data_IF_142383119661
#
_entry.id   IF_142383119661
#
_cell.length_a   1.000
_cell.length_b   1.000
_cell.length_c   1.000
_cell.angle_alpha   90.00
_cell.angle_beta   90.00
_cell.angle_gamma   90.00
#
_symmetry.space_group_name_H-M   'P 1'
#
loop_
_entity.id
_entity.type
_entity.pdbx_description
1 polymer ?
#
# COMPACT_ATOMS: atom_id res chain seq x y z
N UNK A 1 -19.94 8.19 -6.46
CA UNK A 1 -18.54 8.18 -6.36
C UNK A 1 -17.52 7.61 -5.25
N UNK A 2 -18.50 8.17 -4.03
CA UNK A 2 -17.94 7.85 -2.41
C UNK A 2 -18.44 6.61 -2.43
N UNK A 3 -18.95 5.48 -2.96
CA UNK A 3 -19.07 4.12 -2.47
C UNK A 3 -18.14 3.38 -3.39
N UNK A 4 -17.80 3.74 -4.60
CA UNK A 4 -17.12 3.07 -5.87
C UNK A 4 -15.30 3.27 -5.54
N UNK A 5 -15.16 4.34 -5.14
CA UNK A 5 -13.68 4.99 -4.47
C UNK A 5 -13.58 3.86 -3.03
N UNK A 6 -14.20 4.06 -1.68
CA UNK A 6 -14.76 2.63 -1.04
C UNK A 6 -14.47 1.74 -1.03
N UNK A 7 -14.59 0.92 -2.24
CA UNK A 7 -14.85 -0.43 -2.97
C UNK A 7 -13.79 -0.15 -3.85
N UNK A 8 -12.81 0.37 -4.39
CA UNK A 8 -11.46 0.05 -5.04
C UNK A 8 -10.61 0.27 -3.71
N UNK A 9 -10.55 0.77 -2.91
CA UNK A 9 -9.56 0.92 -1.12
C UNK A 9 -9.81 -0.38 -0.83
N UNK A 10 -11.41 -1.03 -0.38
CA UNK A 10 -11.37 -1.93 -0.06
C UNK A 10 -11.35 -3.46 -0.88
N UNK A 11 -10.84 -3.25 -2.00
CA UNK A 11 -10.40 -4.54 -2.80
C UNK A 11 -8.30 -4.12 -2.51
N UNK A 12 -8.38 -2.78 -2.26
CA UNK A 12 -6.77 -2.87 -2.32
C UNK A 12 -6.37 -3.46 -0.56
N UNK A 13 -7.00 -3.00 0.23
CA UNK A 13 -7.17 -3.50 1.88
C UNK A 13 -6.97 -5.22 1.58
N UNK A 14 -7.82 -5.87 1.06
CA UNK A 14 -8.41 -7.30 0.37
C UNK A 14 -6.95 -8.48 0.07
N UNK A 15 -6.66 -7.65 -1.05
CA UNK A 15 -5.26 -8.25 -1.39
C UNK A 15 -4.36 -7.76 -1.19
N UNK A 16 -3.92 -7.23 -0.06
CA UNK A 16 -2.85 -6.81 0.73
C UNK A 16 -2.77 -8.12 1.85
N UNK A 17 -4.18 -8.40 2.12
CA UNK A 17 -4.32 -9.43 3.36
C UNK A 17 -3.55 -10.74 2.41
N UNK A 18 -4.55 -10.95 0.99
CA UNK A 18 -4.38 -12.30 0.49
C UNK A 18 -2.79 -12.75 0.67
N UNK A 19 -2.52 -11.44 -0.02
CA UNK A 19 -0.92 -11.94 0.12
C UNK A 19 -0.09 -12.05 1.51
N UNK A 20 -0.31 -11.35 2.27
CA UNK A 20 0.12 -11.54 3.79
C UNK A 20 -0.38 -13.02 4.37
N UNK A 21 -1.24 -13.66 4.56
CA UNK A 21 -2.02 -14.92 4.60
C UNK A 21 -1.34 -15.74 4.00
N UNK A 22 -1.26 -15.50 2.56
CA UNK A 22 0.30 -16.45 1.72
C UNK A 22 1.61 -16.32 1.67
N UNK A 23 2.19 -15.60 2.65
CA UNK A 23 2.92 -15.53 3.00
C UNK A 23 3.27 -16.12 4.21
N UNK A 24 2.45 -15.63 5.32
CA UNK A 24 2.55 -16.85 6.66
C UNK A 24 2.98 -17.90 6.27
N UNK A 25 2.32 -18.99 4.95
CA UNK A 25 2.27 -20.21 5.06
C UNK A 25 3.38 -20.47 4.17
N UNK A 26 4.45 -19.93 4.13
CA UNK A 26 6.11 -19.83 3.48
C UNK A 26 6.65 -19.84 5.38
N UNK A 27 7.92 -20.18 4.89
CA UNK A 27 9.00 -19.82 5.70
C UNK A 27 9.57 -18.51 5.38
N UNK A 28 10.04 -17.45 6.68
CA UNK A 28 10.77 -16.14 6.54
C UNK A 28 11.65 -16.10 5.51
N UNK A 29 12.66 -17.52 5.46
CA UNK A 29 13.49 -17.27 4.54
C UNK A 29 12.86 -17.40 3.03
N UNK A 30 11.94 -17.60 2.83
CA UNK A 30 11.11 -17.30 1.31
C UNK A 30 10.78 -16.26 0.87
N UNK A 31 10.44 -15.45 1.81
CA UNK A 31 9.72 -14.40 1.40
C UNK A 31 11.02 -12.87 2.13
N UNK A 32 12.67 -13.70 2.74
CA UNK A 32 12.88 -12.57 3.03
C UNK A 32 14.53 -12.87 1.82
N UNK A 33 14.65 -13.86 1.04
CA UNK A 33 15.30 -14.14 0.10
C UNK A 33 15.65 -12.74 -0.96
N UNK A 34 16.97 -12.59 -1.09
CA UNK A 34 17.23 -11.56 -2.46
C UNK A 34 17.03 -12.49 -3.56
N UNK A 35 16.17 -11.28 -4.51
CA UNK A 35 15.46 -11.67 -5.65
C UNK A 35 15.57 -10.37 -6.54
N UNK A 36 16.23 -10.90 -7.75
CA UNK A 36 16.65 -9.67 -8.74
C UNK A 36 15.03 -9.19 -9.29
N UNK A 37 14.68 -7.98 -8.48
CA UNK A 37 13.62 -7.16 -8.96
C UNK A 37 13.57 -5.98 -8.60
N UNK A 38 12.66 -5.36 -8.39
CA UNK A 38 12.39 -3.65 -7.91
C UNK A 38 12.91 -3.60 -6.44
N UNK A 39 12.77 -4.82 -5.54
CA UNK A 39 12.68 -4.52 -4.69
C UNK A 39 13.77 -6.02 -4.10
N UNK A 40 14.74 -5.85 -3.17
CA UNK A 40 15.82 -6.61 -3.29
C UNK A 40 14.89 -8.11 -2.99
N UNK A 41 14.01 -7.91 -2.12
CA UNK A 41 12.90 -9.02 -1.37
C UNK A 41 11.11 -8.91 -1.73
N UNK A 42 10.71 -10.02 -1.03
CA UNK A 42 9.00 -10.32 -0.84
C UNK A 42 8.57 -9.05 0.14
N UNK A 43 9.70 -9.42 0.98
CA UNK A 43 9.12 -8.71 2.46
C UNK A 43 9.10 -7.05 1.86
N UNK A 44 10.14 -6.47 1.35
CA UNK A 44 10.75 -5.34 1.17
C UNK A 44 9.71 -4.37 0.55
N UNK A 45 9.46 -5.48 -0.76
CA UNK A 45 8.05 -5.03 -1.80
C UNK A 45 6.72 -4.71 -0.62
N UNK A 46 6.56 -5.87 0.49
CA UNK A 46 5.04 -5.31 1.51
C UNK A 46 5.14 -4.38 2.02
N UNK A 47 6.89 -4.28 2.75
CA UNK A 47 7.16 -2.65 3.64
C UNK A 47 6.85 -1.62 2.31
N UNK A 48 7.45 -1.80 1.27
CA UNK A 48 7.25 -1.05 0.57
C UNK A 48 6.00 -0.46 0.63
N UNK A 49 4.97 -0.99 0.54
CA UNK A 49 3.37 -0.85 -0.56
C UNK A 49 3.21 -0.41 1.21
N UNK A 50 3.23 -0.56 2.46
CA UNK A 50 2.52 0.12 3.61
C UNK A 50 3.37 1.21 3.63
N UNK A 51 4.81 1.89 3.86
CA UNK A 51 5.44 3.21 4.16
C UNK A 51 4.59 3.95 2.79
N UNK A 52 4.32 3.65 1.45
CA UNK A 52 3.78 4.77 0.53
C UNK A 52 2.28 4.70 1.01
N UNK A 53 1.21 3.95 1.55
CA UNK A 53 0.10 4.23 1.90
C UNK A 53 0.24 5.24 3.09
N UNK A 54 0.84 4.99 4.13
CA UNK A 54 1.15 5.56 4.99
C UNK A 54 1.53 7.30 4.68
N UNK A 55 2.23 6.85 3.72
CA UNK A 55 2.11 8.71 3.34
C UNK A 55 1.25 9.32 2.81
N UNK A 56 0.85 8.51 1.58
CA UNK A 56 -0.43 8.97 0.75
C UNK A 56 -1.45 9.67 2.49
N UNK A 57 -1.96 8.45 3.40
CA UNK A 57 -2.55 9.29 4.56
C UNK A 57 -1.91 10.78 5.26
N UNK A 58 -0.82 10.49 5.56
CA UNK A 58 -0.16 11.47 6.12
C UNK A 58 -0.07 13.03 5.16
N UNK A 59 0.10 12.64 3.82
CA UNK A 59 -0.37 14.01 2.60
C UNK A 59 -1.89 14.63 3.00
N UNK A 60 -2.74 13.57 2.74
CA UNK A 60 -3.95 14.18 2.88
C UNK A 60 -4.39 14.75 4.53
N UNK A 61 -3.56 14.25 5.51
CA UNK A 61 -4.08 14.93 6.84
C UNK A 61 -3.50 16.45 6.19
N UNK A 62 -2.38 16.51 6.14
CA UNK A 62 -1.38 17.70 5.79
C UNK A 62 -2.56 18.57 4.96
N UNK A 63 -3.52 18.29 3.99
CA UNK A 63 -4.09 19.04 3.20
C UNK A 63 -3.10 19.20 2.14
N UNK A 64 -2.67 18.30 1.66
CA UNK A 64 -1.29 18.08 0.22
C UNK A 64 0.62 18.91 0.96
N UNK A 65 0.64 19.33 -0.18
CA UNK A 65 2.27 19.80 -0.28
C UNK A 65 2.54 21.21 -1.29
N UNK A 66 2.21 22.31 -0.29
CA UNK A 66 2.22 23.35 -1.84
C UNK A 66 3.96 23.75 -2.22
N UNK A 67 4.29 23.21 -1.44
CA UNK A 67 6.10 23.58 -1.55
C UNK A 67 6.90 22.06 -1.42
N UNK A 68 8.09 21.72 -2.65
CA UNK A 68 9.18 20.47 -2.13
C UNK A 68 9.84 21.51 -1.49
N UNK A 69 10.16 21.87 -0.80
CA UNK A 69 11.22 22.18 -0.10
C UNK A 69 12.17 21.74 0.46
N UNK A 70 14.10 21.76 0.75
CA UNK A 70 14.43 21.15 0.75
C UNK A 70 14.25 20.33 2.88
N UNK A 71 13.69 21.33 3.36
CA UNK A 71 13.59 20.81 4.68
C UNK A 71 12.18 19.47 4.44
N UNK A 72 11.34 20.20 3.50
CA UNK A 72 10.17 19.26 3.64
C UNK A 72 10.54 18.15 2.97
N UNK A 73 11.37 17.91 1.95
CA UNK A 73 11.72 16.91 1.52
C UNK A 73 12.67 15.80 2.70
N UNK A 74 13.77 16.63 3.50
CA UNK A 74 14.60 16.26 4.68
C UNK A 74 13.58 15.16 5.51
N UNK A 75 12.47 15.67 6.02
CA UNK A 75 11.17 15.49 6.99
C UNK A 75 10.35 14.58 6.43
N UNK A 76 10.55 14.13 5.01
CA UNK A 76 9.81 13.37 4.32
C UNK A 76 10.30 11.71 4.35
N UNK A 77 11.85 12.15 4.44
CA UNK A 77 13.20 11.37 4.38
C UNK A 77 13.06 10.35 5.39
N UNK A 78 12.84 11.75 6.93
CA UNK A 78 13.10 10.96 8.08
C UNK A 78 11.45 10.31 8.35
N UNK A 79 10.40 10.74 8.06
CA UNK A 79 9.36 9.92 7.89
C UNK A 79 9.75 8.30 7.08
N UNK A 80 9.93 8.52 6.44
CA UNK A 80 10.12 6.93 5.68
C UNK A 80 11.19 5.78 6.39
N UNK A 81 12.43 6.92 6.82
CA UNK A 81 13.78 5.67 7.24
C UNK A 81 12.69 5.24 9.04
N UNK A 82 11.91 6.26 9.31
CA UNK A 82 10.77 5.72 10.99
C UNK A 82 10.06 4.59 10.45
N UNK A 83 9.04 4.74 9.65
CA UNK A 83 8.31 3.50 8.96
C UNK A 83 9.34 2.50 8.78
N UNK A 84 10.10 2.57 7.66
CA UNK A 84 10.85 1.14 7.00
C UNK A 84 11.39 0.73 8.86
N UNK A 85 12.04 1.57 9.30
CA UNK A 85 12.85 0.80 10.82
C UNK A 85 11.38 0.20 11.99
N UNK A 86 10.33 0.61 11.51
CA UNK A 86 9.29 0.29 12.56
C UNK A 86 8.92 -1.01 12.19
N UNK A 87 9.50 -1.50 11.26
CA UNK A 87 8.69 -2.85 10.01
C UNK A 87 10.05 -4.10 10.01
N UNK A 88 11.54 -3.34 10.88
CA UNK A 88 12.81 -3.95 11.07
C UNK A 88 12.38 -5.25 12.08
N UNK A 89 12.87 -6.28 11.90
CA UNK A 89 12.64 -7.79 12.46
C UNK A 89 11.39 -7.82 12.62
N UNK A 90 10.57 -7.80 12.23
CA UNK A 90 8.89 -7.95 12.17
C UNK A 90 8.60 -9.01 11.76
N UNK A 91 7.82 -9.53 11.53
CA UNK A 91 7.57 -11.08 10.86
C UNK A 91 6.56 -10.91 9.64
N UNK A 92 6.39 -11.67 8.75
CA UNK A 92 4.62 -10.94 7.88
C UNK A 92 3.50 -10.75 8.73
N UNK A 93 3.38 -11.33 9.22
CA UNK A 93 1.83 -11.43 10.59
C UNK A 93 2.16 -10.10 11.05
N UNK A 94 2.96 -9.52 11.74
CA UNK A 94 3.21 -8.35 12.24
C UNK A 94 2.94 -6.80 11.19
N UNK A 95 3.60 -7.17 10.18
CA UNK A 95 3.78 -6.66 9.03
C UNK A 95 2.46 -6.28 8.46
N UNK A 96 1.28 -7.41 8.44
CA UNK A 96 0.05 -7.37 8.08
C UNK A 96 -0.81 -6.75 9.13
N UNK A 97 -0.63 -6.82 10.29
CA UNK A 97 -1.04 -5.89 11.38
C UNK A 97 -0.87 -4.61 11.35
N UNK A 98 -0.05 -4.07 10.99
CA UNK A 98 0.51 -2.73 10.67
C UNK A 98 -0.40 -2.36 9.85
N UNK A 99 -0.13 -2.76 8.51
CA UNK A 99 -1.40 -2.63 7.38
C UNK A 99 -2.32 -2.27 7.72
N UNK A 100 -3.40 -3.14 8.39
CA UNK A 100 -4.55 -3.60 8.63
C UNK A 100 -5.35 -2.09 9.40
N UNK A 101 -4.11 -1.69 10.72
CA UNK A 101 -4.39 -0.61 11.55
C UNK A 101 -4.32 0.81 10.75
N UNK A 102 -3.37 0.87 9.08
CA UNK A 102 -3.38 1.48 8.49
C UNK A 102 -4.95 1.62 7.72
N UNK A 103 -5.25 0.63 7.18
CA UNK A 103 -5.92 0.57 6.61
C UNK A 103 -7.48 1.04 6.69
N UNK A 104 -7.45 0.67 7.90
CA UNK A 104 -8.79 1.08 8.95
C UNK A 104 -8.45 2.70 9.57
N UNK A 105 -7.92 3.29 9.13
CA UNK A 105 -7.24 4.56 9.78
C UNK A 105 -7.74 5.08 7.89
N UNK A 106 -7.06 4.92 7.04
CA UNK A 106 -7.11 5.31 5.75
C UNK A 106 -8.51 5.19 5.20
N UNK A 107 -9.73 4.21 5.67
CA UNK A 107 -10.85 3.98 5.09
C UNK A 107 -12.20 4.88 5.85
N UNK A 108 -11.04 4.92 7.29
CA UNK A 108 -11.99 6.32 7.77
C UNK A 108 -12.38 7.66 7.30
N UNK A 109 -10.79 7.97 6.77
CA UNK A 109 -10.40 9.36 6.27
C UNK A 109 -11.19 9.27 4.75
N UNK A 110 -11.15 8.22 4.20
CA UNK A 110 -11.95 8.34 2.90
C UNK A 110 -13.63 8.51 3.10
N UNK A 111 -14.27 7.74 3.97
CA UNK A 111 -15.62 7.63 4.78
C UNK A 111 -15.90 9.25 5.51
N UNK A 112 -14.79 9.81 5.79
CA UNK A 112 -15.37 11.17 6.57
C UNK A 112 -15.08 12.45 5.71
N UNK A 113 -14.25 12.22 4.22
CA UNK A 113 -13.91 13.11 3.75
C UNK A 113 -15.34 13.42 2.94
N UNK A 114 -15.68 14.92 3.39
CA UNK A 114 -16.92 15.18 1.91
C UNK A 114 -17.26 15.02 1.11
N UNK A 115 -16.07 15.96 -0.03
CA UNK A 115 -15.75 15.84 -1.36
C UNK A 115 -14.49 15.46 -1.94
N UNK A 116 -14.71 14.40 -2.22
CA UNK A 116 -13.96 13.85 -3.13
C UNK A 116 -12.94 14.59 -4.40
N UNK A 117 -14.03 15.31 -5.06
CA UNK A 117 -13.37 16.57 -5.84
C UNK A 117 -12.24 17.58 -5.26
N UNK A 118 -11.90 17.77 -3.72
CA UNK A 118 -11.15 18.59 -3.15
C UNK A 118 -9.79 18.03 -3.87
N UNK A 119 -9.35 19.22 -3.96
CA UNK A 119 -7.67 19.05 -4.94
C UNK A 119 -6.79 19.75 -4.10
N UNK A 120 -5.40 18.78 -3.73
CA UNK A 120 -4.08 18.95 -3.02
C UNK A 120 -3.38 19.07 -4.00
N UNK A 121 -2.31 19.77 -3.41
CA UNK A 121 -1.34 20.36 -4.33
C UNK A 121 -0.13 18.87 -3.55
N UNK A 122 0.76 18.82 -4.68
CA UNK A 122 1.72 18.26 -4.46
C UNK A 122 3.03 18.89 -5.61
N UNK A 123 3.67 19.99 -4.92
CA UNK A 123 4.53 20.88 -5.46
C UNK A 123 3.85 21.46 -6.80
N UNK A 124 4.30 21.53 -7.76
CA UNK A 124 3.62 21.95 -8.93
C UNK A 124 2.68 21.48 -9.81
N UNK A 125 2.69 19.91 -9.56
CA UNK A 125 1.35 19.03 -9.52
C UNK A 125 -0.04 19.39 -8.43
N UNK A 126 -1.14 18.89 -9.00
CA UNK A 126 -2.08 18.81 -8.50
C UNK A 126 -3.37 17.86 -8.82
N UNK A 127 -4.07 17.41 -7.84
CA UNK A 127 -5.09 16.59 -8.09
C UNK A 127 -5.93 16.38 -7.31
N UNK A 128 -7.57 15.95 -7.51
CA UNK A 128 -8.39 15.69 -6.78
C UNK A 128 -8.22 14.66 -5.68
N UNK A 129 -8.81 14.58 -4.31
CA UNK A 129 -8.49 13.56 -3.82
C UNK A 129 -8.57 11.76 -4.03
N UNK A 130 -10.05 11.73 -5.29
CA UNK A 130 -9.94 10.73 -5.74
C UNK A 130 -9.21 10.01 -6.82
N UNK A 131 -8.40 10.87 -7.34
CA UNK A 131 -7.33 10.62 -8.16
C UNK A 131 -6.57 10.04 -7.48
N UNK A 132 -5.75 10.14 -6.08
CA UNK A 132 -4.83 10.05 -5.17
C UNK A 132 -5.12 8.77 -4.77
N UNK A 133 -6.45 8.84 -4.49
CA UNK A 133 -6.79 7.29 -3.81
C UNK A 133 -6.42 6.17 -4.36
N UNK A 134 -6.91 6.56 -5.86
CA UNK A 134 -7.26 5.53 -7.26
C UNK A 134 -5.28 5.06 -7.42
N UNK A 135 -5.05 5.83 -7.32
CA UNK A 135 -3.21 5.83 -7.69
C UNK A 135 -2.68 5.11 -6.18
N UNK A 136 -2.86 4.85 -5.06
CA UNK A 136 -3.07 3.97 -4.04
C UNK A 136 -3.24 2.80 -4.31
N UNK A 137 -4.26 2.67 -5.03
CA UNK A 137 -5.09 1.21 -5.19
C UNK A 137 -4.17 0.49 -6.77
N UNK A 138 -3.52 1.64 -7.21
CA UNK A 138 -3.05 1.17 -8.62
C UNK A 138 -1.99 0.97 -8.21
N UNK A 139 -0.99 1.72 -7.48
CA UNK A 139 0.33 1.44 -7.00
C UNK A 139 0.43 0.10 -6.43
N UNK A 140 -0.65 -0.62 -5.16
CA UNK A 140 -0.75 -1.69 -4.52
C UNK A 140 -0.52 -2.81 -5.59
N UNK A 141 -1.72 -2.62 -6.56
CA UNK A 141 -1.62 -3.79 -7.60
C UNK A 141 -0.75 -4.10 -8.45
N UNK A 142 0.34 -2.61 -8.32
CA UNK A 142 1.63 -3.12 -9.30
C UNK A 142 2.36 -4.01 -8.85
N UNK A 143 2.48 -3.40 -7.05
CA UNK A 143 3.69 -3.76 -6.53
C UNK A 143 3.24 -5.24 -6.13
N UNK A 144 2.09 -5.78 -6.11
CA UNK A 144 1.51 -7.33 -5.56
C UNK A 144 1.73 -7.73 -6.73
N UNK A 145 1.98 -7.71 -8.10
CA UNK A 145 1.89 -8.06 -8.98
C UNK A 145 3.56 -8.54 -9.18
N UNK A 146 4.52 -7.47 -8.89
CA UNK A 146 5.84 -7.73 -8.52
C UNK A 146 6.33 -9.29 -7.41
N UNK A 147 5.56 -8.82 -6.35
CA UNK A 147 5.39 -9.92 -5.55
C UNK A 147 5.33 -11.44 -6.11
N UNK A 148 4.25 -11.66 -6.86
CA UNK A 148 4.09 -12.72 -7.52
C UNK A 148 4.76 -12.86 -8.50
N UNK A 149 5.63 -12.12 -9.47
CA UNK A 149 6.80 -12.52 -10.02
C UNK A 149 7.60 -12.84 -9.24
N UNK A 150 7.75 -12.60 -8.49
CA UNK A 150 9.21 -12.70 -7.32
C UNK A 150 8.83 -14.13 -6.95
N UNK A 151 7.34 -14.11 -6.36
CA UNK A 151 7.18 -15.85 -5.96
C UNK A 151 7.50 -16.59 -6.95
N UNK A 152 7.03 -16.77 -8.33
CA UNK A 152 7.05 -17.55 -9.20
C UNK A 152 8.54 -17.67 -9.96
N UNK A 153 10.03 -16.80 -9.81
CA UNK A 153 10.74 -16.98 -9.67
C UNK A 153 11.77 -17.85 -9.04
N UNK A 154 11.20 -18.03 -7.57
CA UNK A 154 12.20 -18.88 -6.30
C UNK A 154 11.08 -20.26 -6.63
N UNK A 155 9.73 -20.43 -7.57
CA UNK A 155 9.10 -21.82 -7.84
C UNK A 155 7.88 -21.83 -6.84
N UNK A 156 7.26 -20.38 -6.39
CA UNK A 156 5.57 -20.34 -5.52
C UNK A 156 5.10 -19.37 -6.80
N UNK A 157 3.79 -20.38 -6.35
CA UNK A 157 2.63 -19.63 -7.24
C UNK A 157 2.20 -18.82 -7.19
N UNK A 158 2.82 -18.00 -5.84
CA UNK A 158 1.51 -17.15 -5.77
C UNK A 158 0.18 -16.57 -5.02
N UNK A 159 -0.66 -16.12 -4.87
CA UNK A 159 -1.86 -15.90 -4.82
C UNK A 159 -2.63 -15.13 -5.47
N UNK A 160 -4.12 -15.34 -5.92
CA UNK A 160 -4.88 -14.51 -7.12
C UNK A 160 -5.36 -13.44 -6.21
N UNK A 161 -5.20 -11.74 -6.63
CA UNK A 161 -5.21 -10.63 -6.05
C UNK A 161 -6.11 -10.13 -7.13
N UNK A 162 -6.35 -10.33 -8.21
CA UNK A 162 -7.35 -9.59 -9.46
C UNK A 162 -8.60 -8.88 -8.85
N UNK A 163 -8.96 -8.10 -9.44
CA UNK A 163 -10.43 -7.37 -8.58
C UNK A 163 -11.14 -7.98 -9.05
N UNK A 164 -11.53 -8.76 -10.47
CA UNK A 164 -12.23 -9.55 -10.94
C UNK A 164 -12.47 -10.82 -9.68
N UNK A 165 -11.42 -11.31 -9.32
CA UNK A 165 -11.90 -12.26 -8.47
C UNK A 165 -12.23 -11.68 -7.03
N UNK A 166 -11.78 -10.23 -6.47
CA UNK A 166 -12.28 -10.30 -5.39
C UNK A 166 -14.03 -9.52 -5.50
N UNK A 167 -14.56 -9.07 -6.51
CA UNK A 167 -15.89 -9.50 -6.96
C UNK A 167 -16.69 -10.45 -7.03
N UNK A 168 -15.68 -11.49 -7.11
CA UNK A 168 -16.42 -12.80 -7.51
C UNK A 168 -16.70 -13.42 -5.98
N UNK A 169 -15.72 -12.91 -4.65
CA UNK A 169 -15.71 -13.35 -3.35
C UNK A 169 -16.80 -12.44 -2.63
N UNK A 170 -17.50 -11.06 -3.21
CA UNK A 170 -18.36 -10.36 -2.83
C UNK A 170 -19.68 -10.96 -2.80
N UNK A 171 -19.91 -11.56 -3.74
CA UNK A 171 -20.74 -12.18 -4.27
C UNK A 171 -21.89 -14.12 -4.00
N UNK A 172 -20.98 -14.45 -3.14
CA UNK A 172 -20.56 -16.08 -2.64
C UNK A 172 -20.29 -16.27 -0.82
#
# INVERSE_FOLDING_TARGET
>A
MKTWILQQYDYHVWANRKVCEYLQGLSEEVYRKEIVSVFPSIYDTMVHIYVIDSGWLSFFKAGGVTEMSPAYLENLKESIDRLVAETEGKRIEELGQLMDDLAVRFRKFIELHENLETVYPSGDFKARSLDYIQHVVNHGTYHRGNVTAMLRQIGYPGTPTDYGFYLYTLSH
#
